data_IF_206933032032
#
_entry.id   IF_206933032032
#
_cell.length_a   1.000
_cell.length_b   1.000
_cell.length_c   1.000
_cell.angle_alpha   90.00
_cell.angle_beta   90.00
_cell.angle_gamma   90.00
#
_symmetry.space_group_name_H-M   'P 1'
#
loop_
_entity.id
_entity.type
_entity.pdbx_description
1 polymer ?
#
# COMPACT_ATOMS: atom_id res chain seq x y z
N UNK A 1 -15.39 55.34 36.20
CA UNK A 1 -16.73 53.85 36.26
C UNK A 1 -15.54 53.36 34.49
N UNK A 2 -15.22 52.19 35.16
CA UNK A 2 -13.84 51.32 34.49
C UNK A 2 -14.45 50.24 33.52
N UNK A 3 -14.60 49.97 32.41
CA UNK A 3 -15.51 49.41 31.31
C UNK A 3 -15.26 47.79 31.53
N UNK A 4 -16.37 47.10 31.57
CA UNK A 4 -16.36 45.57 31.62
C UNK A 4 -15.83 45.50 29.60
N UNK A 5 -14.08 44.46 29.98
CA UNK A 5 -13.92 44.14 29.27
C UNK A 5 -14.71 42.64 29.08
N UNK A 6 -15.72 42.42 27.62
CA UNK A 6 -16.44 41.22 27.36
C UNK A 6 -15.08 40.58 26.59
N UNK A 7 -14.55 39.56 27.33
CA UNK A 7 -13.77 38.27 27.02
C UNK A 7 -14.65 37.41 26.14
N UNK A 8 -14.24 37.41 24.77
CA UNK A 8 -14.82 36.65 23.36
C UNK A 8 -14.14 35.11 24.00
N UNK A 9 -15.51 34.57 24.12
CA UNK A 9 -15.22 32.71 24.34
C UNK A 9 -14.65 32.82 22.56
N UNK A 10 -13.46 32.15 22.38
CA UNK A 10 -13.17 31.91 21.85
C UNK A 10 -13.25 30.22 21.99
N UNK A 11 -13.98 29.36 20.80
CA UNK A 11 -14.84 28.20 20.95
C UNK A 11 -13.24 27.24 20.04
N UNK A 12 -12.67 26.49 20.62
CA UNK A 12 -11.57 25.56 20.31
C UNK A 12 -12.71 25.25 18.74
N UNK A 13 -11.53 25.51 17.59
CA UNK A 13 -11.69 25.34 16.39
C UNK A 13 -11.54 23.15 16.84
N UNK A 14 -12.17 22.80 16.34
CA UNK A 14 -12.22 21.19 15.75
C UNK A 14 -10.62 21.13 15.01
N UNK A 15 -10.14 20.03 15.78
CA UNK A 15 -8.66 20.34 15.31
C UNK A 15 -8.32 19.15 13.86
N UNK A 16 -8.84 19.91 13.15
CA UNK A 16 -8.39 19.29 11.40
C UNK A 16 -6.87 18.74 11.39
N UNK A 17 -6.72 17.26 11.96
CA UNK A 17 -5.87 16.73 11.87
C UNK A 17 -6.22 16.15 9.95
N UNK A 18 -5.91 16.79 9.53
CA UNK A 18 -5.99 16.01 8.00
C UNK A 18 -5.10 15.08 7.72
N UNK A 19 -4.90 14.38 8.26
CA UNK A 19 -3.74 13.09 8.20
C UNK A 19 -4.10 12.38 6.48
N UNK A 20 -3.56 13.15 5.45
CA UNK A 20 -3.53 12.45 4.13
C UNK A 20 -3.58 11.52 4.49
N UNK A 21 -4.43 10.35 4.34
CA UNK A 21 -4.27 9.09 4.22
C UNK A 21 -3.73 8.32 3.02
N UNK A 22 -2.84 7.68 3.15
CA UNK A 22 -1.70 7.02 1.62
C UNK A 22 -2.85 6.01 1.33
N UNK A 23 -3.26 6.23 0.06
CA UNK A 23 -3.96 4.88 -0.36
C UNK A 23 -3.45 4.08 -1.50
N UNK A 24 -3.42 2.71 -0.98
CA UNK A 24 -2.44 1.36 -1.70
C UNK A 24 -3.21 1.15 -3.00
N UNK A 25 -2.04 1.45 -3.93
CA UNK A 25 -2.23 1.47 -5.08
C UNK A 25 -2.65 0.22 -5.42
N UNK A 26 -2.61 -0.84 -4.96
CA UNK A 26 -2.91 -2.70 -4.89
C UNK A 26 -4.39 -2.32 -4.36
N UNK A 27 -4.83 -2.29 -3.09
CA UNK A 27 -6.19 -2.93 -2.58
C UNK A 27 -6.63 -2.12 -2.22
N UNK A 28 -6.77 -0.61 -2.59
CA UNK A 28 -7.36 0.90 -2.55
C UNK A 28 -7.89 0.94 -1.56
N UNK A 29 -6.89 0.43 -0.20
CA UNK A 29 -7.43 0.69 1.30
C UNK A 29 -6.64 2.13 2.25
N UNK A 30 -6.70 2.50 2.96
CA UNK A 30 -5.92 3.37 3.68
C UNK A 30 -4.79 2.45 4.21
N UNK A 31 -3.60 3.44 4.07
CA UNK A 31 -2.28 2.67 4.30
C UNK A 31 -1.62 2.89 6.05
N UNK A 32 -1.74 2.67 6.94
CA UNK A 32 -1.39 2.50 8.34
C UNK A 32 -0.10 2.86 8.36
N UNK A 33 0.50 3.82 9.22
CA UNK A 33 1.93 3.94 9.54
C UNK A 33 2.79 2.81 9.75
N UNK A 34 2.03 1.89 10.62
CA UNK A 34 2.84 0.80 10.84
C UNK A 34 2.53 -0.65 9.63
N UNK A 35 2.21 -0.39 8.56
CA UNK A 35 1.96 -1.22 7.44
C UNK A 35 2.14 -0.64 6.53
N UNK A 36 3.00 0.85 6.40
CA UNK A 36 3.81 1.30 5.24
C UNK A 36 4.74 0.42 4.77
N UNK A 37 4.76 0.29 3.61
CA UNK A 37 6.43 -0.39 3.14
C UNK A 37 7.00 -0.17 1.34
N UNK A 38 7.76 0.44 1.08
CA UNK A 38 8.19 1.33 -0.23
C UNK A 38 8.18 -0.04 -1.08
N UNK A 39 7.69 -0.05 -2.06
CA UNK A 39 7.62 -0.79 -3.22
C UNK A 39 8.10 -0.18 -4.80
N UNK A 40 9.30 -0.92 -5.31
CA UNK A 40 9.59 -0.48 -6.47
C UNK A 40 9.01 -1.19 -7.60
N UNK A 41 7.44 -0.71 -8.28
CA UNK A 41 7.00 -1.21 -9.52
C UNK A 41 8.08 -1.89 -10.43
N UNK A 42 9.02 -1.31 -10.95
CA UNK A 42 10.14 -2.00 -11.68
C UNK A 42 11.33 -1.90 -11.02
N UNK A 43 11.80 -3.20 -10.40
CA UNK A 43 12.81 -3.62 -9.49
C UNK A 43 14.22 -2.50 -10.18
N UNK A 44 14.83 -2.09 -8.91
CA UNK A 44 15.82 -1.43 -8.81
C UNK A 44 16.73 -1.97 -9.82
N UNK A 45 17.22 -3.52 -9.65
CA UNK A 45 18.09 -4.47 -10.27
C UNK A 45 17.80 -3.77 -12.04
N UNK A 46 16.59 -3.75 -12.04
CA UNK A 46 16.19 -3.48 -13.39
C UNK A 46 16.30 -1.88 -14.13
N UNK A 47 16.62 -1.31 -13.24
CA UNK A 47 17.14 0.13 -13.68
C UNK A 47 15.54 1.06 -13.06
N UNK A 48 14.33 0.66 -11.94
CA UNK A 48 13.31 1.37 -11.54
C UNK A 48 14.11 2.60 -10.48
N UNK A 49 13.41 3.80 -10.94
CA UNK A 49 13.82 4.34 -10.12
C UNK A 49 12.64 5.25 -9.15
N UNK A 50 11.21 4.96 -9.09
CA UNK A 50 10.29 5.66 -8.50
C UNK A 50 9.94 4.46 -7.48
N UNK A 51 9.27 4.86 -6.27
CA UNK A 51 8.76 3.72 -5.03
C UNK A 51 7.39 4.30 -5.35
N UNK A 52 6.60 3.47 -4.90
CA UNK A 52 5.35 3.24 -4.16
C UNK A 52 5.24 2.77 -3.00
N UNK A 53 3.83 3.48 -2.17
CA UNK A 53 3.59 3.20 -0.80
C UNK A 53 2.64 2.11 -0.93
N UNK A 54 2.96 1.19 -0.26
CA UNK A 54 2.06 -0.61 -0.32
C UNK A 54 2.19 -0.67 1.04
N UNK A 55 0.44 -1.12 1.67
CA UNK A 55 0.47 -2.15 2.26
C UNK A 55 2.17 -3.46 2.43
N UNK A 56 2.47 -3.68 3.56
CA UNK A 56 3.54 -4.87 3.71
C UNK A 56 2.45 -6.53 3.79
N UNK A 57 1.31 -5.99 3.16
CA UNK A 57 0.65 -7.47 3.22
C UNK A 57 0.52 -7.66 1.15
N UNK A 58 0.82 -6.79 0.73
CA UNK A 58 0.52 -6.17 -0.67
C UNK A 58 1.71 -6.24 -1.41
N UNK A 59 2.67 -5.77 -0.61
CA UNK A 59 3.95 -5.98 -1.22
C UNK A 59 4.59 -7.12 -1.04
N UNK A 60 4.09 -7.98 0.00
CA UNK A 60 4.06 -9.56 0.02
C UNK A 60 3.66 -10.27 -1.14
N UNK A 61 2.45 -9.81 -1.54
CA UNK A 61 1.53 -10.78 -2.37
C UNK A 61 2.35 -10.53 -3.68
N UNK A 62 2.42 -9.35 -4.12
CA UNK A 62 3.48 -9.15 -5.26
C UNK A 62 4.65 -10.17 -5.60
N UNK A 63 5.54 -10.29 -4.51
CA UNK A 63 6.74 -11.13 -4.80
C UNK A 63 6.10 -12.48 -4.51
N UNK A 64 5.08 -12.61 -4.07
CA UNK A 64 4.67 -14.23 -3.98
C UNK A 64 4.46 -14.61 -5.07
N UNK A 65 3.23 -13.66 -5.95
CA UNK A 65 2.99 -14.08 -7.30
C UNK A 65 3.87 -13.71 -8.40
N UNK A 66 4.74 -12.85 -8.10
CA UNK A 66 5.38 -12.42 -9.78
C UNK A 66 7.24 -12.23 -9.23
N UNK A 67 8.00 -12.81 -10.07
CA UNK A 67 9.89 -12.31 -10.21
C UNK A 67 9.75 -10.96 -10.36
N UNK A 68 11.37 -10.37 -10.80
CA UNK A 68 11.57 -9.56 -11.12
C UNK A 68 11.54 -8.98 -12.31
N UNK A 69 11.88 -9.72 -13.18
CA UNK A 69 11.34 -9.96 -14.66
C UNK A 69 10.13 -9.64 -15.21
N UNK A 70 9.55 -10.33 -14.59
CA UNK A 70 7.81 -10.23 -14.68
C UNK A 70 7.40 -8.86 -14.47
N UNK A 71 7.83 -8.24 -12.70
CA UNK A 71 7.50 -7.04 -13.45
C UNK A 71 8.06 -6.19 -13.55
N UNK A 72 9.63 -6.13 -14.25
CA UNK A 72 10.18 -5.27 -15.29
C UNK A 72 9.33 -5.45 -16.44
N UNK A 73 8.93 -6.64 -17.11
CA UNK A 73 8.61 -6.59 -18.70
C UNK A 73 6.97 -6.30 -18.66
N UNK A 74 6.23 -7.18 -17.60
CA UNK A 74 4.54 -6.97 -18.02
C UNK A 74 3.77 -6.22 -16.80
N UNK A 75 4.64 -6.56 -15.80
CA UNK A 75 3.93 -5.83 -14.74
C UNK A 75 3.94 -4.65 -13.79
N UNK A 76 4.88 -3.69 -14.52
CA UNK A 76 5.36 -2.65 -14.07
C UNK A 76 4.31 -1.16 -13.51
N UNK A 77 3.21 -1.49 -13.41
CA UNK A 77 2.49 -0.92 -12.91
C UNK A 77 1.55 -1.37 -11.79
N UNK A 78 0.60 -0.50 -11.12
CA UNK A 78 -0.29 -1.08 -10.53
C UNK A 78 -1.53 -1.76 -10.68
N UNK A 79 -1.76 -0.79 -12.12
CA UNK A 79 -2.73 -1.20 -12.88
C UNK A 79 -2.49 -2.60 -13.56
N UNK A 80 -1.80 -2.84 -14.12
CA UNK A 80 -0.96 -4.12 -14.91
C UNK A 80 -1.12 -5.40 -13.47
N UNK A 81 -0.72 -5.46 -12.36
CA UNK A 81 -0.42 -6.11 -11.27
C UNK A 81 -2.12 -6.45 -11.31
N UNK A 82 -3.33 -5.19 -10.71
CA UNK A 82 -4.34 -5.46 -10.44
C UNK A 82 -5.56 -6.44 -11.19
N UNK A 83 -4.82 -6.46 -12.71
CA UNK A 83 -5.57 -7.14 -14.11
C UNK A 83 -5.25 -8.67 -14.00
N UNK A 84 -3.79 -9.24 -13.21
CA UNK A 84 -3.68 -10.31 -12.86
C UNK A 84 -4.69 -11.21 -12.39
N UNK A 85 -4.90 -12.80 -12.62
CA UNK A 85 -6.32 -13.18 -12.07
C UNK A 85 -5.79 -13.43 -10.71
N UNK A 86 -5.08 -13.89 -10.26
CA UNK A 86 -4.47 -14.30 -9.13
C UNK A 86 -4.17 -13.73 -7.94
N UNK A 87 -3.80 -12.07 -8.52
CA UNK A 87 -3.71 -10.75 -7.55
C UNK A 87 -5.03 -10.57 -7.07
N UNK A 88 -6.34 -10.71 -8.75
CA UNK A 88 -7.73 -10.06 -8.24
C UNK A 88 -8.31 -10.77 -7.03
N UNK A 89 -8.24 -12.58 -7.28
CA UNK A 89 -8.38 -13.29 -5.99
C UNK A 89 -7.91 -12.65 -4.49
N UNK A 90 -6.38 -12.41 -4.14
CA UNK A 90 -6.24 -11.14 -3.26
C UNK A 90 -6.82 -10.08 -2.77
N UNK A 91 -7.36 -9.44 -3.88
CA UNK A 91 -7.94 -8.04 -3.68
C UNK A 91 -9.12 -8.30 -2.94
N UNK A 92 -9.30 -9.41 -3.77
CA UNK A 92 -11.40 -9.36 -3.47
C UNK A 92 -11.04 -9.69 -2.19
N UNK A 93 -10.12 -10.48 -1.12
CA UNK A 93 -9.90 -10.95 -0.37
C UNK A 93 -9.63 -10.32 0.99
N UNK A 94 -8.76 -9.27 0.66
CA UNK A 94 -8.07 -8.20 1.32
C UNK A 94 -9.20 -7.12 1.98
N UNK A 95 -9.49 -6.63 0.57
CA UNK A 95 -10.89 -5.59 0.98
C UNK A 95 -11.41 -5.42 1.95
N UNK A 96 -11.67 -6.80 2.55
CA UNK A 96 -12.97 -6.99 3.74
C UNK A 96 -12.23 -6.70 4.90
N UNK A 97 -10.95 -6.83 4.92
CA UNK A 97 -9.75 -6.77 6.17
C UNK A 97 -9.71 -5.06 6.68
N UNK A 98 -9.23 -5.05 8.02
CA UNK A 98 -9.23 -3.94 8.78
C UNK A 98 -7.79 -3.45 8.26
N UNK A 99 -7.73 -1.93 8.08
CA UNK A 99 -6.23 -1.16 7.50
C UNK A 99 -4.94 -1.93 7.78
N UNK A 100 -4.80 -1.92 9.02
CA UNK A 100 -3.67 -2.76 9.88
C UNK A 100 -3.91 -4.00 9.79
N UNK A 101 -4.03 -4.45 8.71
CA UNK A 101 -4.54 -6.34 9.31
C UNK A 101 -3.11 -6.59 8.20
N UNK A 102 -2.32 -7.53 8.84
CA UNK A 102 -0.97 -8.38 8.40
C UNK A 102 -1.36 -9.60 8.65
N UNK A 103 -0.40 -10.44 7.64
CA UNK A 103 -0.53 -11.90 7.58
C UNK A 103 1.06 -12.17 6.64
N UNK A 104 1.14 -13.45 7.19
CA UNK A 104 2.68 -13.89 6.57
C UNK A 104 1.83 -14.83 5.38
N UNK A 105 2.72 -14.15 3.80
CA UNK A 105 1.95 -14.31 2.38
C UNK A 105 3.44 -15.50 2.06
N UNK A 106 2.65 -16.72 1.94
CA UNK A 106 3.75 -17.74 1.37
C UNK A 106 4.07 -17.13 -0.11
N UNK A 107 5.23 -18.25 -0.70
CA UNK A 107 5.55 -17.61 -2.40
C UNK A 107 4.42 -18.87 -3.12
N UNK A 108 4.05 -18.43 -4.15
CA UNK A 108 3.50 -19.21 -5.24
C UNK A 108 4.54 -20.61 -5.32
N UNK A 109 3.88 -21.69 -5.74
CA UNK A 109 4.83 -23.18 -6.17
C UNK A 109 5.41 -22.78 -7.58
N UNK A 110 5.00 -21.49 -8.45
CA UNK A 110 5.37 -21.27 -9.73
C UNK A 110 7.00 -20.92 -9.26
N UNK A 111 6.98 -19.49 -8.13
CA UNK A 111 7.95 -18.93 -7.85
C UNK A 111 8.65 -19.55 -7.41
N UNK A 112 8.39 -20.15 -6.41
CA UNK A 112 9.40 -21.13 -5.86
C UNK A 112 10.26 -22.22 -6.54
N UNK A 113 9.84 -22.54 -7.98
CA UNK A 113 10.07 -23.23 -8.83
C UNK A 113 11.11 -22.86 -9.35
N UNK A 114 11.07 -21.40 -9.39
CA UNK A 114 12.18 -20.86 -10.21
C UNK A 114 13.40 -20.09 -9.94
N UNK A 115 13.42 -20.47 -8.36
CA UNK A 115 14.54 -20.05 -7.72
C UNK A 115 15.82 -21.37 -6.91
N UNK A 116 15.18 -22.85 -8.32
CA UNK A 116 16.42 -23.73 -7.79
C UNK A 116 17.35 -23.69 -9.12
N UNK A 117 17.41 -22.79 -9.61
CA UNK A 117 18.70 -22.98 -10.60
C UNK A 117 19.79 -21.93 -10.19
#
# INVERSE_FOLDING_TARGET
>A
MIGKIRKKLLEPLPSIFHTESLICPICDRSIPNSQKDAHHLIPRSKGGKSTEFLHKICHKQIHALFNENELAKTFNTAKSLKEHPDMQIFINWVKNKPDAFYERVAKSSRIKRNNFF
#
